data_IF_332936854732
#
_entry.id   IF_332936854732
#
_cell.length_a   1.000
_cell.length_b   1.000
_cell.length_c   1.000
_cell.angle_alpha   90.00
_cell.angle_beta   90.00
_cell.angle_gamma   90.00
#
_symmetry.space_group_name_H-M   'P 1'
#
loop_
_entity.id
_entity.type
_entity.pdbx_description
1 polymer ?
#
# COMPACT_ATOMS: atom_id res chain seq x y z
N UNK A 1 -33.90 95.85 19.47
CA UNK A 1 -33.83 94.58 19.57
C UNK A 1 -34.62 93.74 18.57
N UNK A 2 -34.63 93.01 17.77
CA UNK A 2 -35.17 91.27 17.56
C UNK A 2 -33.57 90.74 16.93
N UNK A 3 -33.56 89.62 17.12
CA UNK A 3 -32.22 88.83 17.04
C UNK A 3 -32.44 88.23 15.51
N UNK A 4 -31.86 88.34 14.04
CA UNK A 4 -31.17 87.49 13.41
C UNK A 4 -30.60 86.65 13.70
N UNK A 5 -31.32 85.25 13.76
CA UNK A 5 -30.66 83.81 14.11
C UNK A 5 -29.89 83.47 12.62
N UNK A 6 -29.20 83.12 12.51
CA UNK A 6 -28.33 82.46 11.01
C UNK A 6 -29.30 81.46 11.07
N UNK A 7 -29.55 81.21 9.94
CA UNK A 7 -29.98 80.18 8.93
C UNK A 7 -29.25 79.19 8.71
N UNK A 8 -29.08 78.74 9.21
CA UNK A 8 -28.11 77.05 9.66
C UNK A 8 -28.84 76.53 8.17
N UNK A 9 -28.44 76.98 6.64
CA UNK A 9 -29.11 75.81 5.51
C UNK A 9 -28.06 74.69 5.72
N UNK A 10 -27.79 73.56 5.24
CA UNK A 10 -27.07 72.95 5.36
C UNK A 10 -25.70 73.33 4.42
N UNK A 11 -24.26 72.92 5.30
CA UNK A 11 -23.33 72.83 4.82
C UNK A 11 -22.68 72.76 2.99
N UNK A 12 -22.09 73.19 2.44
CA UNK A 12 -21.93 72.40 1.33
C UNK A 12 -21.57 71.08 1.73
N UNK A 13 -22.22 70.04 1.26
CA UNK A 13 -21.70 68.69 0.85
C UNK A 13 -20.50 68.10 1.38
N UNK A 14 -19.91 67.67 2.43
CA UNK A 14 -18.64 67.43 2.33
C UNK A 14 -18.43 65.97 1.98
N UNK A 15 -17.48 65.66 0.80
CA UNK A 15 -17.63 64.52 0.22
C UNK A 15 -16.82 63.55 1.76
N UNK A 16 -16.86 61.88 1.28
CA UNK A 16 -15.82 61.28 1.69
C UNK A 16 -14.89 61.53 2.62
N UNK A 17 -14.03 62.37 2.08
CA UNK A 17 -12.99 63.04 2.07
C UNK A 17 -12.57 64.25 2.78
N UNK A 18 -13.56 64.28 3.01
CA UNK A 18 -14.05 65.96 4.06
C UNK A 18 -13.77 66.90 3.40
N UNK A 19 -13.52 66.89 2.02
CA UNK A 19 -13.84 68.05 1.28
C UNK A 19 -14.96 68.30 0.86
N UNK A 20 -14.97 69.53 1.26
CA UNK A 20 -16.42 70.55 0.57
C UNK A 20 -16.83 70.90 -0.57
N UNK A 21 -17.83 70.10 -1.57
CA UNK A 21 -18.26 69.56 -2.71
C UNK A 21 -16.88 68.90 -3.81
N UNK A 22 -16.33 67.80 -3.35
CA UNK A 22 -15.72 67.00 -3.31
C UNK A 22 -16.65 65.94 -4.17
N UNK A 23 -15.69 64.83 -4.88
CA UNK A 23 -16.63 63.91 -5.63
C UNK A 23 -16.44 62.85 -4.96
N UNK A 24 -15.31 62.31 -3.85
CA UNK A 24 -15.20 61.36 -3.45
C UNK A 24 -16.39 60.30 -2.51
N UNK A 25 -16.90 59.27 -3.03
CA UNK A 25 -17.89 58.32 -2.11
C UNK A 25 -16.80 57.43 -1.64
N UNK A 26 -17.48 56.81 -0.63
CA UNK A 26 -17.22 55.44 0.01
C UNK A 26 -17.65 54.26 -0.98
N UNK A 27 -17.01 53.81 -1.46
CA UNK A 27 -16.96 52.27 -2.37
C UNK A 27 -17.59 51.02 -1.54
N UNK A 28 -17.77 50.42 -1.69
CA UNK A 28 -18.41 49.01 -1.11
C UNK A 28 -17.43 48.51 -0.60
N UNK A 29 -16.52 48.62 -0.40
CA UNK A 29 -15.45 48.27 0.21
C UNK A 29 -14.49 49.07 1.59
N UNK A 30 -15.69 50.06 1.73
CA UNK A 30 -15.35 51.39 2.37
C UNK A 30 -13.83 52.16 2.49
N UNK A 31 -13.71 52.13 1.42
CA UNK A 31 -12.31 52.99 0.51
C UNK A 31 -12.93 54.33 -0.24
N UNK A 32 -12.46 55.80 0.30
CA UNK A 32 -12.81 56.36 0.12
C UNK A 32 -12.26 57.62 -1.14
N UNK A 33 -12.64 57.31 -2.10
CA UNK A 33 -12.10 58.06 -3.39
C UNK A 33 -13.30 58.36 -4.72
N UNK A 34 -12.70 58.74 -5.87
CA UNK A 34 -13.76 59.02 -6.68
C UNK A 34 -13.00 58.23 -8.01
N UNK A 35 -12.36 56.54 -7.80
CA UNK A 35 -11.73 56.00 -8.73
C UNK A 35 -12.38 54.61 -8.77
N UNK A 36 -13.63 55.13 -10.01
CA UNK A 36 -14.10 53.75 -10.15
C UNK A 36 -13.21 52.62 -10.51
N UNK A 37 -11.87 52.89 -10.70
CA UNK A 37 -11.28 51.35 -11.62
C UNK A 37 -10.62 50.99 -10.07
N UNK A 38 -10.61 51.55 -9.20
CA UNK A 38 -10.24 50.67 -7.92
C UNK A 38 -11.14 50.51 -6.80
N UNK A 39 -12.20 50.53 -7.18
CA UNK A 39 -13.38 50.25 -6.68
C UNK A 39 -13.36 48.46 -6.14
N UNK A 40 -13.30 47.93 -5.58
CA UNK A 40 -13.37 46.96 -4.98
C UNK A 40 -14.37 45.77 -5.83
N UNK A 41 -13.46 44.18 -6.28
CA UNK A 41 -14.41 43.74 -6.87
C UNK A 41 -15.11 42.52 -6.00
N UNK A 42 -16.56 41.80 -6.39
CA UNK A 42 -16.83 41.03 -5.63
C UNK A 42 -15.90 39.50 -5.85
N UNK A 43 -15.55 38.72 -4.84
CA UNK A 43 -14.43 37.53 -4.93
C UNK A 43 -15.72 36.16 -5.45
N UNK A 44 -14.99 35.39 -5.40
CA UNK A 44 -16.10 33.82 -6.26
C UNK A 44 -17.52 33.41 -4.63
N UNK A 45 -16.53 33.65 -3.46
CA UNK A 45 -17.41 33.63 -2.28
C UNK A 45 -18.57 34.75 -1.53
N UNK A 46 -19.12 35.66 -3.00
CA UNK A 46 -19.52 36.77 -2.52
C UNK A 46 -18.97 37.75 -1.48
N UNK A 47 -17.58 38.27 -1.15
CA UNK A 47 -16.89 38.91 -0.32
C UNK A 47 -16.50 40.05 -1.39
N UNK A 48 -16.67 40.95 -0.83
CA UNK A 48 -16.10 42.37 -1.46
C UNK A 48 -14.89 42.75 -1.05
N UNK A 49 -14.05 42.66 -1.96
CA UNK A 49 -12.71 43.19 -1.55
C UNK A 49 -11.71 41.28 -0.92
N UNK A 50 -12.83 40.30 -1.53
CA UNK A 50 -11.86 38.93 -1.18
C UNK A 50 -11.15 38.68 -2.24
N UNK A 51 -10.67 37.52 -1.38
CA UNK A 51 -9.25 37.02 -2.37
C UNK A 51 -9.36 36.00 -2.95
N UNK A 52 -10.48 34.94 -3.00
CA UNK A 52 -11.46 33.90 -3.71
C UNK A 52 -11.49 33.65 -4.83
N UNK A 53 -10.50 33.08 -5.78
CA UNK A 53 -10.99 32.64 -7.13
C UNK A 53 -11.79 30.45 -7.04
N UNK A 54 -12.39 30.94 -8.11
CA UNK A 54 -13.48 29.78 -8.51
C UNK A 54 -12.09 29.10 -9.52
N UNK A 55 -12.01 28.20 -9.02
CA UNK A 55 -10.99 26.99 -9.54
C UNK A 55 -11.90 26.39 -11.00
N UNK A 56 -11.61 25.60 -11.29
CA UNK A 56 -11.78 24.65 -12.76
C UNK A 56 -12.91 23.72 -12.56
N UNK A 57 -13.42 23.23 -11.12
CA UNK A 57 -13.76 22.54 -10.55
C UNK A 57 -14.89 23.62 -9.97
N UNK A 58 -15.12 24.28 -9.93
CA UNK A 58 -15.96 25.74 -9.79
C UNK A 58 -16.14 25.86 -7.82
N UNK A 59 -15.26 24.78 -7.24
CA UNK A 59 -14.60 25.71 -5.66
C UNK A 59 -14.26 26.57 -5.87
N UNK A 60 -14.50 27.52 -4.94
CA UNK A 60 -14.33 29.07 -4.62
C UNK A 60 -13.56 29.04 -3.13
N UNK A 61 -12.37 29.59 -3.44
CA UNK A 61 -11.31 29.41 -2.23
C UNK A 61 -9.59 30.56 -2.93
N UNK A 62 -9.14 30.65 -1.77
CA UNK A 62 -7.44 31.55 -1.65
C UNK A 62 -6.52 30.53 -1.77
N UNK A 63 -6.56 28.92 -2.14
CA UNK A 63 -5.59 28.38 -2.02
C UNK A 63 -5.63 27.33 -2.79
N UNK A 64 -4.32 28.27 -4.01
CA UNK A 64 -3.81 27.67 -5.40
C UNK A 64 -3.71 25.59 -5.21
N UNK A 65 -3.13 25.09 -4.20
CA UNK A 65 -3.06 23.80 -3.69
C UNK A 65 -3.59 22.87 -4.09
N UNK A 66 -5.28 23.51 -3.93
CA UNK A 66 -5.95 22.85 -4.04
C UNK A 66 -6.79 23.22 -5.34
N UNK A 67 -6.38 23.74 -6.20
CA UNK A 67 -7.79 24.19 -7.37
C UNK A 67 -6.88 23.22 -8.04
N UNK A 68 -8.45 22.86 -8.28
CA UNK A 68 -8.85 21.24 -9.00
C UNK A 68 -7.91 20.57 -9.33
N UNK A 69 -7.30 19.97 -8.60
CA UNK A 69 -6.14 18.87 -8.52
C UNK A 69 -6.43 17.65 -8.95
N UNK A 70 -5.74 17.06 -9.70
CA UNK A 70 -5.72 15.87 -10.60
C UNK A 70 -5.60 14.80 -9.67
N UNK A 71 -6.89 13.65 -9.62
CA UNK A 71 -6.80 12.60 -8.83
C UNK A 71 -5.89 11.46 -9.55
N UNK A 72 -5.58 9.84 -8.97
CA UNK A 72 -4.63 9.24 -9.60
C UNK A 72 -5.12 8.34 -10.82
N UNK A 73 -6.05 8.74 -11.26
CA UNK A 73 -6.54 8.24 -12.29
C UNK A 73 -6.66 9.41 -13.63
N UNK A 74 -6.21 10.90 -13.56
CA UNK A 74 -5.78 11.44 -14.40
C UNK A 74 -7.03 12.92 -14.38
N UNK A 75 -8.03 12.51 -13.52
CA UNK A 75 -9.40 13.54 -13.13
C UNK A 75 -9.03 14.42 -12.77
N UNK A 76 -9.59 16.04 -13.03
CA UNK A 76 -9.31 16.97 -12.00
C UNK A 76 -10.51 17.25 -11.51
N UNK A 77 -10.19 17.13 -9.92
CA UNK A 77 -11.32 17.42 -8.98
C UNK A 77 -11.91 15.71 -8.82
N UNK A 78 -11.79 14.85 -9.48
CA UNK A 78 -11.99 13.16 -9.13
C UNK A 78 -11.51 12.93 -8.01
N UNK A 79 -12.28 12.41 -7.43
CA UNK A 79 -11.95 11.11 -6.10
C UNK A 79 -11.61 10.00 -5.79
N UNK A 80 -10.96 9.61 -6.95
CA UNK A 80 -9.73 8.37 -6.95
C UNK A 80 -8.60 8.65 -6.30
N UNK A 81 -7.91 7.57 -5.51
CA UNK A 81 -7.06 7.74 -4.68
C UNK A 81 -5.51 6.68 -4.70
N UNK A 82 -4.82 6.70 -4.46
CA UNK A 82 -3.92 5.35 -4.51
C UNK A 82 -4.15 4.80 -3.30
N UNK A 83 -4.90 3.46 -3.51
CA UNK A 83 -4.90 2.55 -2.27
C UNK A 83 -3.83 1.76 -1.78
N UNK A 84 -3.70 0.54 -0.48
CA UNK A 84 -2.54 0.38 0.38
C UNK A 84 -2.02 -0.39 -0.50
N UNK A 85 -2.43 -0.56 -2.07
CA UNK A 85 -1.56 -1.72 -2.76
C UNK A 85 -1.02 -1.07 -4.11
N UNK A 86 -1.10 0.18 -3.80
CA UNK A 86 -0.13 1.03 -5.00
C UNK A 86 -1.47 1.20 -5.93
N UNK A 87 -2.58 0.98 -6.15
CA UNK A 87 -3.75 1.09 -7.51
C UNK A 87 -4.45 2.22 -6.73
N UNK A 88 -4.88 3.02 -8.29
CA UNK A 88 -6.00 4.03 -8.27
C UNK A 88 -7.24 3.71 -8.25
N UNK A 89 -7.75 3.44 -7.25
CA UNK A 89 -9.04 2.78 -6.79
C UNK A 89 -10.02 4.30 -6.58
N UNK A 90 -11.55 3.40 -6.63
CA UNK A 90 -12.74 4.65 -6.36
C UNK A 90 -13.01 5.81 -7.27
N UNK A 91 -13.53 6.86 -7.29
CA UNK A 91 -13.76 8.00 -8.13
C UNK A 91 -14.20 7.46 -9.20
N UNK A 92 -13.62 7.90 -10.84
CA UNK A 92 -13.97 7.41 -12.05
C UNK A 92 -13.76 6.11 -12.63
N UNK A 93 -12.53 5.34 -11.81
CA UNK A 93 -12.24 4.22 -12.10
C UNK A 93 -12.92 3.12 -12.21
N UNK A 94 -13.84 3.23 -11.01
CA UNK A 94 -14.72 1.84 -11.11
C UNK A 94 -13.75 0.62 -10.32
N UNK A 95 -13.18 0.68 -10.00
CA UNK A 95 -11.84 -0.14 -9.02
C UNK A 95 -12.20 -0.10 -7.77
N UNK A 96 -12.55 -1.55 -7.10
CA UNK A 96 -12.84 -1.27 -5.41
C UNK A 96 -11.48 -1.16 -5.00
N UNK A 97 -10.72 -0.70 -4.15
CA UNK A 97 -10.01 -0.45 -3.25
C UNK A 97 -9.56 -1.88 -3.00
N UNK A 98 -8.26 -2.51 -2.53
CA UNK A 98 -7.56 -3.80 -2.03
C UNK A 98 -8.09 -4.30 -0.74
N UNK A 99 -8.17 -5.11 -0.10
CA UNK A 99 -8.25 -5.39 0.91
C UNK A 99 -6.33 -5.41 1.20
N UNK A 100 -5.71 -5.66 2.25
CA UNK A 100 -4.72 -6.10 2.75
C UNK A 100 -4.81 -6.85 3.98
N UNK A 101 -4.42 -8.48 4.60
CA UNK A 101 -4.96 -9.56 4.95
C UNK A 101 -3.26 -9.75 5.68
N UNK A 102 -3.01 -9.86 6.35
CA UNK A 102 -1.86 -10.76 7.39
C UNK A 102 -2.26 -12.10 8.04
N UNK A 103 -0.79 -12.60 7.33
CA UNK A 103 -0.95 -14.31 7.93
C UNK A 103 -0.22 -14.77 8.27
N UNK A 104 -0.27 -15.13 9.69
CA UNK A 104 0.86 -15.99 10.15
C UNK A 104 1.35 -17.27 9.86
N UNK A 105 2.12 -18.11 10.04
CA UNK A 105 2.78 -18.76 9.63
C UNK A 105 1.98 -20.22 10.15
N UNK A 106 0.97 -21.37 9.42
CA UNK A 106 0.61 -22.06 10.29
C UNK A 106 1.84 -23.16 10.49
N UNK A 107 2.71 -23.38 9.73
CA UNK A 107 3.98 -24.17 9.80
C UNK A 107 4.94 -23.60 9.77
N UNK A 108 6.09 -24.20 9.93
CA UNK A 108 7.63 -24.11 9.79
C UNK A 108 8.41 -25.04 10.69
N UNK A 109 9.54 -25.21 9.43
CA UNK A 109 10.44 -26.19 9.86
C UNK A 109 12.26 -26.33 9.30
N UNK A 110 12.93 -26.70 9.84
CA UNK A 110 14.45 -26.52 9.21
C UNK A 110 14.55 -27.71 9.23
N UNK A 111 14.80 -28.40 7.48
CA UNK A 111 15.37 -30.18 7.43
C UNK A 111 17.07 -29.52 6.38
N UNK A 112 17.43 -31.23 7.18
CA UNK A 112 19.40 -30.86 6.33
C UNK A 112 19.32 -32.50 6.21
N UNK A 113 20.21 -32.40 4.86
CA UNK A 113 20.56 -33.54 4.32
C UNK A 113 21.37 -34.15 4.92
N UNK A 114 22.20 -34.02 5.57
CA UNK A 114 23.41 -34.59 6.62
C UNK A 114 22.56 -34.97 7.86
N UNK A 115 21.47 -35.00 8.03
CA UNK A 115 20.80 -35.25 9.21
C UNK A 115 19.02 -35.68 8.65
N UNK A 116 18.96 -36.96 8.08
CA UNK A 116 17.81 -36.86 6.94
C UNK A 116 16.27 -37.25 7.97
N UNK A 117 16.78 -37.41 8.52
CA UNK A 117 15.86 -38.17 9.62
C UNK A 117 15.63 -36.90 11.06
N UNK A 118 16.03 -35.93 11.08
CA UNK A 118 15.86 -34.99 12.11
C UNK A 118 14.63 -34.18 11.42
N UNK A 119 13.86 -33.34 12.51
CA UNK A 119 13.09 -32.34 12.52
C UNK A 119 13.68 -31.42 13.35
N UNK A 120 13.08 -30.48 12.95
CA UNK A 120 13.16 -29.39 13.94
C UNK A 120 12.05 -28.25 13.80
N UNK A 121 11.32 -28.42 13.59
CA UNK A 121 10.13 -27.44 13.32
C UNK A 121 9.48 -26.85 14.91
N UNK A 122 9.83 -27.74 15.98
CA UNK A 122 9.73 -26.87 17.17
C UNK A 122 11.18 -26.48 17.82
N UNK A 123 11.68 -25.48 17.23
CA UNK A 123 12.85 -24.86 17.44
C UNK A 123 12.55 -23.22 17.49
N UNK A 124 12.64 -22.13 17.90
CA UNK A 124 12.39 -21.00 17.77
C UNK A 124 13.13 -20.10 16.77
N UNK A 125 14.12 -21.18 15.73
CA UNK A 125 15.16 -20.41 15.45
C UNK A 125 15.04 -21.12 14.05
N UNK A 126 15.04 -20.71 12.95
CA UNK A 126 15.04 -21.41 11.18
C UNK A 126 16.88 -20.92 10.91
N UNK A 127 17.01 -22.25 10.43
CA UNK A 127 18.30 -21.82 10.22
C UNK A 127 17.95 -22.52 8.19
N UNK A 128 18.84 -21.27 7.85
CA UNK A 128 19.28 -21.45 6.26
C UNK A 128 20.53 -21.57 6.39
N UNK A 129 21.48 -22.49 5.83
CA UNK A 129 22.64 -22.97 5.64
C UNK A 129 22.95 -23.46 4.40
N UNK A 130 23.68 -23.16 3.22
CA UNK A 130 23.95 -23.99 2.01
C UNK A 130 22.91 -24.34 1.16
N UNK A 131 23.01 -25.58 0.31
CA UNK A 131 22.24 -25.80 -0.46
C UNK A 131 21.51 -27.05 -0.15
N UNK A 132 21.94 -27.36 1.15
CA UNK A 132 21.70 -29.02 1.85
C UNK A 132 20.96 -28.83 3.34
N UNK A 133 20.94 -27.59 3.67
CA UNK A 133 20.13 -27.17 5.12
C UNK A 133 18.46 -26.44 4.59
N UNK A 134 17.63 -26.77 4.53
CA UNK A 134 16.38 -25.78 4.03
C UNK A 134 15.17 -25.53 4.95
N UNK A 135 14.79 -24.28 5.07
CA UNK A 135 13.99 -23.63 5.94
C UNK A 135 12.40 -23.77 5.45
N UNK A 136 11.62 -24.66 5.77
CA UNK A 136 10.06 -24.99 5.04
C UNK A 136 9.51 -23.93 5.87
N UNK A 137 8.52 -23.19 5.19
CA UNK A 137 7.61 -22.59 5.24
C UNK A 137 6.04 -22.19 5.34
N UNK A 138 5.23 -22.57 5.98
CA UNK A 138 3.94 -22.92 5.61
C UNK A 138 2.39 -21.68 5.87
N UNK A 139 1.74 -20.85 4.97
CA UNK A 139 0.82 -20.63 4.88
C UNK A 139 -0.94 -20.78 4.77
N UNK A 140 -1.69 -20.48 5.39
CA UNK A 140 -2.83 -21.21 5.35
C UNK A 140 -3.67 -19.54 4.57
N UNK A 141 -4.03 -19.73 3.40
CA UNK A 141 -4.73 -18.48 2.41
C UNK A 141 -6.10 -18.21 2.48
N UNK A 142 -6.91 -19.81 3.30
CA UNK A 142 -8.35 -19.60 3.51
C UNK A 142 -9.15 -18.63 3.52
N UNK A 143 -8.55 -17.37 4.07
CA UNK A 143 -9.28 -16.01 4.55
C UNK A 143 -9.09 -14.99 2.86
N UNK A 144 -8.01 -15.69 2.05
CA UNK A 144 -8.55 -15.02 0.77
C UNK A 144 -9.64 -15.50 0.01
N UNK A 145 -10.47 -15.04 -0.96
CA UNK A 145 -11.83 -15.35 -1.50
C UNK A 145 -11.61 -16.02 -3.05
N UNK A 146 -12.06 -16.82 -3.37
CA UNK A 146 -11.79 -17.23 -4.62
C UNK A 146 -11.69 -16.65 -5.98
N UNK A 147 -12.22 -15.69 -5.50
CA UNK A 147 -12.59 -14.70 -6.99
C UNK A 147 -11.28 -13.04 -6.75
N UNK A 148 -10.64 -13.75 -5.76
CA UNK A 148 -9.62 -12.60 -5.24
C UNK A 148 -7.90 -12.64 -6.31
N UNK A 149 -7.85 -10.82 -6.48
CA UNK A 149 -6.86 -11.16 -7.64
C UNK A 149 -5.85 -10.27 -6.46
N UNK A 150 -4.47 -11.01 -6.76
CA UNK A 150 -3.66 -10.81 -6.04
C UNK A 150 -3.15 -9.71 -6.73
N UNK A 151 -2.61 -7.96 -6.07
CA UNK A 151 -2.26 -7.07 -6.60
C UNK A 151 -0.45 -6.77 -5.60
N UNK A 152 -0.46 -7.50 -4.30
CA UNK A 152 1.14 -7.08 -4.44
C UNK A 152 0.88 -8.21 -3.23
N UNK A 153 2.26 -8.85 -2.39
CA UNK A 153 2.22 -9.74 -1.64
C UNK A 153 3.84 -9.46 -0.96
N UNK A 154 4.04 -9.43 0.54
CA UNK A 154 4.88 -9.43 1.33
C UNK A 154 5.46 -9.99 2.25
N UNK A 155 6.36 -11.17 1.93
CA UNK A 155 7.06 -11.95 2.99
C UNK A 155 8.10 -10.86 4.16
N UNK A 156 7.54 -11.22 5.10
CA UNK A 156 8.31 -10.06 6.26
C UNK A 156 9.27 -11.61 6.73
N UNK A 157 10.71 -11.75 7.43
CA UNK A 157 10.93 -11.96 8.41
C UNK A 157 12.01 -11.66 8.85
N UNK A 158 12.47 -11.64 10.14
CA UNK A 158 13.15 -11.50 11.21
C UNK A 158 14.96 -12.29 11.23
N UNK A 159 15.86 -11.53 10.91
CA UNK A 159 16.88 -12.15 10.81
C UNK A 159 17.79 -11.60 12.24
N UNK A 160 18.41 -12.56 12.67
CA UNK A 160 19.02 -12.12 13.98
C UNK A 160 20.52 -12.26 14.49
N UNK A 161 20.78 -13.81 13.54
CA UNK A 161 22.22 -14.10 13.75
C UNK A 161 22.63 -14.40 12.09
N UNK A 162 23.81 -14.68 12.05
CA UNK A 162 24.78 -15.29 11.02
C UNK A 162 26.02 -15.45 10.81
N UNK A 163 26.55 -15.97 9.64
CA UNK A 163 27.81 -16.23 9.58
C UNK A 163 27.76 -16.08 8.07
N UNK A 164 27.76 -15.15 6.80
CA UNK A 164 27.42 -14.80 5.48
C UNK A 164 28.60 -14.93 4.98
N UNK A 165 29.96 -15.35 5.31
CA UNK A 165 30.95 -15.49 4.83
C UNK A 165 31.22 -14.90 3.45
N UNK A 166 31.58 -15.64 2.30
CA UNK A 166 31.42 -15.13 1.09
C UNK A 166 30.33 -15.11 0.36
N UNK A 167 29.16 -15.50 0.74
CA UNK A 167 27.68 -15.69 -0.19
C UNK A 167 27.11 -14.64 -0.01
N UNK A 168 27.58 -13.14 0.82
CA UNK A 168 26.33 -11.96 1.35
C UNK A 168 25.62 -12.31 1.68
N UNK A 169 25.37 -13.32 2.25
CA UNK A 169 23.92 -13.18 2.95
C UNK A 169 22.86 -13.68 2.31
N UNK A 170 22.81 -14.12 0.82
CA UNK A 170 21.53 -14.18 0.12
C UNK A 170 20.62 -15.41 0.33
N UNK A 171 19.44 -15.23 0.65
CA UNK A 171 18.90 -16.20 0.78
C UNK A 171 17.33 -16.33 -0.30
N UNK A 172 17.52 -17.46 -0.91
CA UNK A 172 16.37 -17.50 -2.39
C UNK A 172 15.11 -18.35 -1.60
N UNK A 173 14.28 -18.07 -2.17
CA UNK A 173 12.70 -18.94 -1.56
C UNK A 173 12.49 -19.10 -2.92
N UNK A 174 12.06 -20.03 -2.71
CA UNK A 174 11.07 -21.26 -3.60
C UNK A 174 9.61 -21.84 -3.79
N UNK A 175 8.53 -21.61 -4.00
CA UNK A 175 7.74 -22.69 -3.96
C UNK A 175 8.14 -23.63 -3.74
N UNK A 176 7.03 -24.39 -2.89
CA UNK A 176 7.04 -26.16 -3.06
C UNK A 176 6.51 -26.68 -4.36
N UNK A 177 7.14 -27.91 -4.65
CA UNK A 177 6.32 -28.58 -5.59
C UNK A 177 6.55 -30.40 -5.44
N UNK A 178 6.10 -31.09 -5.93
CA UNK A 178 5.65 -32.59 -5.51
C UNK A 178 6.86 -33.54 -6.63
N UNK A 179 8.00 -32.46 -6.92
CA UNK A 179 8.94 -33.41 -7.34
C UNK A 179 10.00 -34.29 -6.53
N UNK A 180 10.01 -33.80 -5.10
CA UNK A 180 10.83 -34.95 -4.51
C UNK A 180 10.38 -35.85 -3.38
N UNK A 181 8.65 -36.28 -4.50
CA UNK A 181 7.91 -37.63 -3.55
C UNK A 181 7.02 -37.14 -2.48
N UNK A 182 7.80 -36.21 -2.24
CA UNK A 182 6.84 -35.52 -1.12
C UNK A 182 6.12 -34.81 -1.22
N UNK A 183 4.71 -34.59 -0.55
CA UNK A 183 3.08 -33.82 -0.98
C UNK A 183 3.23 -32.65 -0.46
N UNK A 184 2.95 -31.51 -0.85
CA UNK A 184 3.13 -30.03 -0.67
C UNK A 184 2.51 -30.12 0.64
N UNK A 185 1.04 -30.42 0.23
CA UNK A 185 -0.01 -30.33 1.40
C UNK A 185 -0.01 -30.97 2.71
N UNK A 186 0.85 -32.34 2.95
CA UNK A 186 0.22 -32.85 3.83
C UNK A 186 1.84 -32.67 4.63
N UNK A 187 2.71 -32.14 4.60
CA UNK A 187 3.90 -32.29 5.54
C UNK A 187 3.49 -31.43 6.73
N UNK A 188 3.99 -32.20 8.02
CA UNK A 188 3.54 -31.40 9.34
C UNK A 188 4.87 -31.12 9.75
N UNK A 189 4.84 -29.86 10.49
CA UNK A 189 5.56 -29.31 11.56
C UNK A 189 6.67 -30.33 12.36
N UNK A 190 6.16 -31.28 12.97
CA UNK A 190 6.88 -32.23 13.88
C UNK A 190 7.15 -33.07 13.60
N UNK A 191 6.92 -33.66 12.02
CA UNK A 191 7.54 -34.83 11.72
C UNK A 191 8.30 -35.09 9.93
N UNK A 192 8.29 -33.47 9.62
CA UNK A 192 8.91 -33.23 7.98
C UNK A 192 10.49 -33.39 8.71
N UNK A 193 11.09 -34.73 7.07
CA UNK A 193 12.56 -34.57 7.48
C UNK A 193 13.06 -34.30 6.10
N UNK A 194 14.01 -34.55 6.01
CA UNK A 194 14.99 -34.64 5.01
C UNK A 194 14.43 -35.56 3.20
N UNK A 195 13.96 -36.44 4.42
CA UNK A 195 13.18 -37.89 3.41
C UNK A 195 11.56 -37.61 3.36
N UNK A 196 11.35 -37.42 2.42
CA UNK A 196 10.15 -37.41 2.09
C UNK A 196 9.79 -35.67 2.13
N UNK A 197 10.62 -34.71 2.58
CA UNK A 197 10.15 -33.37 1.69
C UNK A 197 9.73 -32.86 0.55
N UNK A 198 9.05 -31.96 0.50
CA UNK A 198 8.39 -31.55 -0.48
C UNK A 198 9.51 -31.11 -1.14
N UNK A 199 9.53 -31.17 -2.65
CA UNK A 199 10.61 -30.64 -3.78
C UNK A 199 10.85 -29.76 -3.75
N UNK A 200 12.00 -29.19 -4.15
CA UNK A 200 12.21 -27.65 -4.31
C UNK A 200 11.65 -26.96 -6.27
N UNK A 201 10.55 -26.10 -6.08
CA UNK A 201 9.75 -25.86 -7.46
C UNK A 201 10.68 -24.00 -7.94
N UNK A 202 9.80 -23.38 -7.98
CA UNK A 202 10.43 -22.20 -9.23
C UNK A 202 10.45 -21.07 -8.03
N UNK A 203 12.05 -20.59 -8.41
CA UNK A 203 12.35 -19.55 -7.92
C UNK A 203 11.24 -18.02 -7.67
N UNK A 204 11.07 -17.80 -6.39
CA UNK A 204 9.63 -16.70 -6.19
C UNK A 204 10.61 -15.57 -5.72
N UNK A 205 11.55 -15.60 -5.57
CA UNK A 205 12.58 -14.32 -5.25
C UNK A 205 13.76 -14.25 -4.33
N UNK A 206 14.58 -13.46 -3.92
CA UNK A 206 15.66 -13.49 -3.17
C UNK A 206 15.31 -12.17 -2.11
N UNK A 207 16.44 -12.39 -1.04
CA UNK A 207 16.61 -11.30 -0.16
C UNK A 207 17.89 -11.37 0.65
N UNK A 208 18.26 -10.80 1.03
CA UNK A 208 19.94 -10.57 1.83
C UNK A 208 20.06 -9.78 2.89
N UNK A 209 20.40 -11.18 3.87
CA UNK A 209 20.77 -10.44 5.40
C UNK A 209 22.15 -10.48 6.15
N UNK A 210 22.94 -9.73 6.55
CA UNK A 210 24.01 -9.60 6.64
C UNK A 210 24.82 -10.38 7.99
N UNK A 211 23.72 -10.83 8.37
CA UNK A 211 24.25 -11.36 9.64
C UNK A 211 24.77 -10.63 10.80
N UNK A 212 24.86 -9.35 11.27
CA UNK A 212 25.40 -8.43 11.82
C UNK A 212 24.79 -7.96 13.19
N UNK A 213 23.55 -7.63 13.22
CA UNK A 213 22.52 -7.22 13.55
C UNK A 213 20.65 -7.75 13.24
N UNK A 214 19.98 -7.63 14.38
CA UNK A 214 18.70 -8.26 14.19
C UNK A 214 18.62 -6.90 13.57
N UNK A 215 17.53 -7.82 12.12
CA UNK A 215 16.81 -6.91 11.24
C UNK A 215 15.49 -7.58 10.85
N UNK A 216 14.53 -6.42 10.48
CA UNK A 216 13.33 -7.00 9.96
C UNK A 216 13.75 -7.08 8.31
N UNK A 217 13.20 -7.67 7.02
CA UNK A 217 13.55 -8.42 6.01
C UNK A 217 12.43 -8.53 5.10
N UNK A 218 12.44 -7.93 4.26
CA UNK A 218 11.28 -7.97 3.29
C UNK A 218 11.59 -8.51 1.68
N UNK A 219 10.82 -9.59 1.59
CA UNK A 219 10.72 -10.61 0.11
C UNK A 219 9.50 -9.76 -0.41
N UNK A 220 9.67 -8.98 -1.35
CA UNK A 220 8.45 -8.85 -2.53
C UNK A 220 8.70 -8.70 -4.01
N UNK A 221 7.86 -8.88 -4.44
CA UNK A 221 7.91 -9.07 -6.16
C UNK A 221 6.76 -9.96 -6.67
N UNK A 222 6.96 -10.08 -8.21
CA UNK A 222 6.26 -10.63 -9.11
C UNK A 222 6.03 -12.24 -8.53
N UNK A 223 6.87 -13.02 -8.57
CA UNK A 223 7.18 -14.36 -8.21
C UNK A 223 5.97 -14.92 -6.97
N UNK A 224 6.38 -14.40 -5.89
CA UNK A 224 5.49 -14.46 -4.84
C UNK A 224 3.83 -14.18 -5.36
N UNK A 225 3.70 -12.59 -5.54
CA UNK A 225 2.76 -12.45 -5.92
C UNK A 225 1.63 -13.53 -7.12
N UNK A 226 2.56 -13.84 -8.34
CA UNK A 226 1.83 -14.90 -8.81
C UNK A 226 1.60 -16.27 -8.30
N UNK A 227 2.67 -16.58 -7.28
CA UNK A 227 2.33 -18.04 -6.58
C UNK A 227 1.25 -18.19 -5.78
N UNK A 228 1.14 -16.58 -4.98
CA UNK A 228 -0.39 -16.81 -4.26
C UNK A 228 -1.54 -16.49 -5.12
N UNK A 229 -1.40 -15.87 -6.33
CA UNK A 229 -2.36 -16.27 -7.47
C UNK A 229 -3.15 -17.55 -7.38
N UNK A 230 -1.81 -18.11 -7.62
CA UNK A 230 -2.32 -20.13 -8.69
C UNK A 230 -2.62 -20.59 -6.88
N UNK A 231 -1.96 -20.03 -5.86
CA UNK A 231 -2.88 -20.87 -4.65
C UNK A 231 -4.03 -20.45 -4.08
N UNK A 232 -4.64 -19.17 -4.69
CA UNK A 232 -5.93 -19.06 -4.51
C UNK A 232 -7.04 -19.56 -4.99
N UNK A 233 -6.39 -20.13 -6.45
CA UNK A 233 -7.19 -21.28 -7.31
C UNK A 233 -7.52 -22.71 -6.67
N UNK A 234 -6.76 -22.93 -6.11
CA UNK A 234 -6.88 -24.34 -5.08
C UNK A 234 -7.48 -24.65 -4.03
N UNK A 235 -7.99 -25.80 -3.62
CA UNK A 235 -9.16 -26.15 -2.82
C UNK A 235 -8.62 -26.18 -1.27
N UNK A 236 -7.15 -25.68 -1.36
CA UNK A 236 -6.56 -25.96 0.44
C UNK A 236 -6.15 -24.64 0.29
N UNK A 237 -5.96 -23.85 -0.64
CA UNK A 237 -5.23 -22.66 -0.29
C UNK A 237 -3.89 -22.08 0.59
N UNK A 238 -3.03 -23.11 0.26
CA UNK A 238 -1.81 -23.67 1.23
C UNK A 238 -0.60 -22.85 0.74
N UNK A 239 0.26 -22.33 0.75
CA UNK A 239 1.65 -21.31 0.53
C UNK A 239 2.80 -22.27 1.30
N UNK A 240 3.26 -23.21 0.65
CA UNK A 240 4.59 -23.52 1.08
C UNK A 240 5.50 -23.16 0.59
N UNK A 241 6.77 -21.99 1.17
CA UNK A 241 7.95 -21.23 0.83
C UNK A 241 9.11 -22.72 1.12
N UNK A 242 10.18 -22.56 0.41
CA UNK A 242 11.80 -22.90 0.87
C UNK A 242 12.63 -22.07 0.82
N UNK A 243 13.54 -22.21 1.69
CA UNK A 243 14.19 -20.85 2.05
C UNK A 243 15.76 -22.11 2.03
N UNK A 244 16.68 -21.66 0.67
CA UNK A 244 17.82 -21.88 0.87
C UNK A 244 18.89 -20.99 0.21
N UNK A 245 19.95 -20.78 0.80
CA UNK A 245 21.37 -19.92 0.52
C UNK A 245 22.48 -21.20 -0.06
N UNK A 246 23.14 -20.49 -0.83
CA UNK A 246 24.40 -21.04 -1.80
C UNK A 246 25.49 -21.12 -0.53
N UNK A 247 25.88 -20.03 0.15
CA UNK A 247 27.43 -19.95 0.90
C UNK A 247 27.43 -19.05 2.05
N UNK A 248 25.79 -19.23 2.53
CA UNK A 248 25.57 -18.19 3.88
C UNK A 248 24.86 -18.78 4.85
N UNK A 249 24.95 -18.58 5.91
CA UNK A 249 24.52 -19.76 7.04
C UNK A 249 23.80 -18.30 8.14
N UNK A 250 22.39 -18.17 7.97
CA UNK A 250 21.83 -17.37 8.53
C UNK A 250 20.35 -17.78 9.34
N UNK A 251 20.17 -17.30 10.01
CA UNK A 251 19.28 -17.46 11.32
C UNK A 251 17.86 -16.36 11.47
N UNK A 252 16.96 -17.17 11.14
CA UNK A 252 15.71 -16.18 11.72
C UNK A 252 14.81 -16.88 12.18
N UNK A 253 14.15 -15.81 12.69
CA UNK A 253 12.46 -15.91 13.87
C UNK A 253 11.99 -17.23 13.72
N UNK A 254 11.51 -18.46 13.82
CA UNK A 254 10.10 -19.15 13.70
C UNK A 254 9.20 -18.48 14.34
N UNK A 255 8.39 -19.41 13.95
CA UNK A 255 6.41 -19.06 14.37
C UNK A 255 6.63 -18.94 16.31
N UNK A 256 7.33 -20.20 16.28
CA UNK A 256 7.57 -20.63 18.04
C UNK A 256 8.31 -19.62 19.22
N UNK A 257 8.78 -18.45 18.21
CA UNK A 257 9.72 -17.37 18.78
C UNK A 257 8.55 -16.56 19.71
N UNK A 258 8.88 -16.58 21.06
CA UNK A 258 8.20 -15.42 22.34
C UNK A 258 7.56 -14.14 21.85
N UNK A 259 8.21 -13.64 20.60
CA UNK A 259 8.00 -12.16 20.46
C UNK A 259 7.25 -12.28 19.17
N UNK A 260 6.45 -12.44 19.15
CA UNK A 260 5.17 -12.17 18.19
C UNK A 260 5.07 -11.31 17.14
N UNK A 261 6.08 -9.71 17.06
CA UNK A 261 6.31 -9.36 16.80
C UNK A 261 7.71 -9.47 15.00
N UNK A 262 8.54 -9.89 15.74
CA UNK A 262 9.61 -10.63 15.26
C UNK A 262 9.44 -12.26 14.74
N UNK A 263 8.18 -12.52 14.74
CA UNK A 263 7.78 -13.72 13.64
C UNK A 263 7.57 -13.65 12.02
N UNK A 264 7.92 -14.42 11.31
CA UNK A 264 7.32 -14.40 10.08
C UNK A 264 5.88 -14.08 10.00
N UNK A 265 5.52 -13.01 8.64
CA UNK A 265 4.04 -12.75 8.64
C UNK A 265 4.14 -12.79 6.92
N UNK A 266 3.40 -12.99 6.07
CA UNK A 266 3.11 -12.77 4.71
C UNK A 266 1.70 -11.81 4.41
N UNK A 267 2.12 -10.58 3.92
CA UNK A 267 1.13 -9.49 3.81
C UNK A 267 0.50 -9.66 2.62
N UNK A 268 -0.53 -9.73 2.22
CA UNK A 268 -1.22 -10.08 0.75
C UNK A 268 -2.22 -8.92 0.48
N UNK A 269 -2.22 -7.83 -0.23
CA UNK A 269 -3.14 -6.96 -0.50
C UNK A 269 -3.57 -7.62 -1.98
N UNK A 270 -5.31 -7.94 -1.81
CA UNK A 270 -5.98 -8.02 -3.35
C UNK A 270 -7.42 -7.38 -3.06
N UNK A 271 -7.85 -7.27 -4.66
CA UNK A 271 -9.34 -7.31 -4.37
C UNK A 271 -9.93 -8.44 -4.79
N UNK A 272 -11.18 -7.89 -5.06
CA UNK A 272 -12.11 -8.89 -5.75
C UNK A 272 -12.07 -8.75 -7.39
N UNK A 273 -11.78 -9.47 -7.88
CA UNK A 273 -11.74 -10.10 -9.47
C UNK A 273 -13.44 -9.80 -9.91
N UNK A 274 -13.14 -9.07 -11.45
CA UNK A 274 -14.87 -9.15 -11.81
C UNK A 274 -14.62 -10.34 -12.21
N UNK A 275 -15.92 -11.34 -12.24
CA UNK A 275 -16.16 -12.87 -13.15
C UNK A 275 -16.88 -12.17 -14.07
N UNK A 276 -16.14 -12.98 -15.04
CA UNK A 276 -16.30 -12.62 -16.46
C UNK A 276 -16.67 -14.22 -16.82
N UNK A 277 -18.53 -14.39 -17.25
CA UNK A 277 -18.89 -15.63 -17.75
C UNK A 277 -18.75 -16.09 -18.76
N UNK A 278 -17.61 -16.81 -19.52
CA UNK A 278 -17.36 -17.01 -20.57
C UNK A 278 -18.29 -17.98 -21.22
N UNK A 279 -19.51 -17.88 -22.15
CA UNK A 279 -20.25 -19.01 -22.71
C UNK A 279 -19.05 -19.42 -23.95
N UNK A 280 -18.96 -21.20 -23.72
CA UNK A 280 -18.60 -21.64 -24.62
C UNK A 280 -18.79 -21.77 -26.13
N UNK A 281 -17.82 -21.26 -26.86
CA UNK A 281 -17.87 -20.69 -27.98
C UNK A 281 -18.59 -22.21 -29.15
N UNK A 282 -19.84 -22.20 -29.65
CA UNK A 282 -20.43 -23.03 -29.93
C UNK A 282 -19.62 -23.82 -31.44
N UNK A 283 -19.20 -25.20 -30.92
CA UNK A 283 -18.25 -26.14 -31.61
C UNK A 283 -19.06 -26.30 -32.81
N UNK A 284 -18.63 -25.62 -34.18
CA UNK A 284 -19.37 -26.21 -35.47
C UNK A 284 -18.25 -27.73 -35.58
N UNK A 285 -18.93 -28.94 -35.49
CA UNK A 285 -18.24 -29.89 -35.97
C UNK A 285 -18.69 -29.62 -37.74
N UNK A 286 -17.61 -30.17 -38.55
CA UNK A 286 -17.51 -30.23 -39.63
C UNK A 286 -17.30 -31.16 -40.14
#
# INVERSE_FOLDING_TARGET
DAGAEPDGGPGPEVDCAGAPGGSATVDICGVCDDDPANDCAMDCAGEWGGDAIADSCGVCDDDPTNDCVEDCAGVLGGDAAVDDCGRCAGGSTGLPACVVSDFDPVADATIRADMPGANFGSEAELLVEGDQVWTLLRFDLTALVEDSVIDAATLHVHGFAGDVGGGAGEVRVFAANESDGGTVDEWQEDTVAWMGRPGRGRELGRFTYDGTAPADIELAGDGLTAEIQREVFTDNRLLTLIFVSDMSSSRYRAREHDAVEERPRLVVGAHRGTVVELEAGADTHV
#
